data_IF_595510906911
#
_entry.id   IF_595510906911
#
_cell.length_a   1.000
_cell.length_b   1.000
_cell.length_c   1.000
_cell.angle_alpha   90.00
_cell.angle_beta   90.00
_cell.angle_gamma   90.00
#
_symmetry.space_group_name_H-M   'P 1'
#
loop_
_entity.id
_entity.type
_entity.pdbx_description
1 polymer ?
#
# COMPACT_ATOMS: atom_id res chain seq x y z
N UNK A 1 5.13 -1.99 -0.40
CA UNK A 1 5.57 -1.19 0.48
C UNK A 1 6.82 -1.20 1.12
N UNK A 2 6.91 -0.90 2.38
CA UNK A 2 8.35 -0.76 3.19
C UNK A 2 7.74 -2.16 3.74
N UNK A 3 8.78 -2.92 3.98
CA UNK A 3 9.10 -4.29 4.86
C UNK A 3 8.03 -5.04 6.07
N UNK A 4 7.59 -3.53 6.82
CA UNK A 4 6.64 -4.07 7.81
C UNK A 4 5.59 -3.37 7.68
N UNK A 5 5.11 -3.02 6.63
CA UNK A 5 3.67 -3.09 5.90
C UNK A 5 3.17 -3.98 5.29
N UNK A 6 1.71 -4.36 5.53
CA UNK A 6 1.23 -5.27 5.35
C UNK A 6 0.47 -4.63 4.07
N UNK A 7 0.15 -5.24 3.03
CA UNK A 7 -1.30 -5.17 1.90
C UNK A 7 -2.21 -6.22 1.55
N UNK A 8 -3.33 -5.26 2.33
CA UNK A 8 -4.74 -5.91 2.34
C UNK A 8 -5.22 -5.38 0.99
N UNK A 9 -7.15 -6.21 2.05
CA UNK A 9 -8.02 -5.99 0.69
C UNK A 9 -7.64 -6.76 -0.61
N UNK A 10 -7.51 -6.04 -1.88
CA UNK A 10 -7.87 -6.79 -3.14
C UNK A 10 -6.46 -6.81 -3.52
N UNK A 11 -5.38 -6.46 -3.02
CA UNK A 11 -3.83 -6.28 -2.59
C UNK A 11 -3.60 -5.45 -3.68
N UNK A 12 -1.74 -5.51 -4.64
CA UNK A 12 -0.87 -4.91 -5.19
C UNK A 12 -1.24 -5.21 -6.33
N UNK A 13 -1.49 -4.71 -7.57
CA UNK A 13 -1.83 -5.07 -8.43
C UNK A 13 -0.32 -5.76 -9.19
N UNK A 14 0.00 -6.35 -10.31
CA UNK A 14 1.28 -6.72 -10.40
C UNK A 14 2.02 -7.44 -12.06
N UNK A 15 2.59 -7.39 -12.34
CA UNK A 15 2.84 -7.89 -13.40
C UNK A 15 4.31 -8.66 -13.74
N UNK A 16 4.42 -9.99 -14.31
CA UNK A 16 5.86 -10.46 -14.73
C UNK A 16 5.89 -10.58 -16.07
N UNK A 17 7.22 -10.30 -16.64
CA UNK A 17 7.59 -10.45 -18.01
C UNK A 17 8.64 -11.92 -17.89
N UNK A 18 8.31 -13.02 -18.26
CA UNK A 18 8.99 -13.73 -18.59
C UNK A 18 9.79 -13.86 -20.25
N UNK A 19 10.95 -13.59 -20.08
CA UNK A 19 12.14 -13.42 -21.38
C UNK A 19 12.61 -14.64 -22.01
N UNK A 20 12.48 -15.25 -23.09
CA UNK A 20 12.40 -16.15 -23.42
C UNK A 20 11.96 -17.61 -23.16
N UNK A 21 10.70 -17.27 -22.85
CA UNK A 21 9.70 -18.54 -22.60
C UNK A 21 9.77 -19.71 -23.60
N UNK A 22 10.57 -20.63 -22.83
CA UNK A 22 10.04 -22.11 -23.71
C UNK A 22 8.44 -22.71 -23.82
N UNK A 23 7.93 -22.22 -23.10
CA UNK A 23 6.25 -22.73 -23.14
C UNK A 23 5.50 -21.12 -22.66
N UNK A 24 4.30 -20.89 -23.59
CA UNK A 24 4.00 -19.98 -23.26
C UNK A 24 2.36 -20.13 -23.22
N UNK A 25 1.75 -21.48 -23.44
CA UNK A 25 0.81 -21.48 -22.49
C UNK A 25 0.44 -22.46 -21.45
N UNK A 26 0.08 -21.91 -19.66
CA UNK A 26 0.45 -22.25 -18.60
C UNK A 26 -1.26 -22.12 -17.87
N UNK A 27 -1.31 -23.08 -17.24
CA UNK A 27 -2.61 -22.61 -16.77
C UNK A 27 -2.41 -22.16 -15.39
N UNK A 28 -2.59 -21.19 -15.40
CA UNK A 28 -2.85 -19.91 -14.49
C UNK A 28 -3.64 -20.48 -13.18
N UNK A 29 -4.37 -20.97 -13.33
CA UNK A 29 -5.54 -21.27 -12.11
C UNK A 29 -4.58 -22.00 -11.45
N UNK A 30 -3.81 -23.48 -11.32
CA UNK A 30 -2.94 -24.11 -10.92
C UNK A 30 -1.54 -23.55 -10.69
N UNK A 31 -1.30 -22.28 -11.26
CA UNK A 31 0.04 -22.04 -10.95
C UNK A 31 -0.43 -20.99 -9.27
N UNK A 32 -1.80 -20.29 -9.77
CA UNK A 32 -1.71 -19.57 -8.65
C UNK A 32 -2.25 -20.24 -7.45
N UNK A 33 -2.90 -21.34 -7.44
CA UNK A 33 -3.24 -22.16 -6.24
C UNK A 33 -1.55 -22.77 -6.18
N UNK A 34 -0.63 -23.11 -6.63
CA UNK A 34 0.36 -23.57 -6.15
C UNK A 34 1.53 -22.67 -5.05
N UNK A 35 1.26 -21.50 -6.01
CA UNK A 35 2.19 -20.31 -5.32
C UNK A 35 1.37 -20.09 -4.10
N UNK A 36 0.15 -20.19 -4.20
CA UNK A 36 -0.55 -19.67 -2.30
C UNK A 36 -0.40 -20.67 -1.61
N UNK A 37 -0.55 -22.09 -1.84
CA UNK A 37 -0.13 -23.16 -0.90
C UNK A 37 1.18 -23.11 -0.46
N UNK A 38 2.30 -22.73 -1.25
CA UNK A 38 4.19 -22.86 -1.21
C UNK A 38 3.95 -21.49 -0.47
N UNK A 39 3.27 -20.29 -0.34
CA UNK A 39 3.52 -19.36 0.44
C UNK A 39 3.48 -19.28 1.94
N UNK A 40 2.62 -19.95 2.63
CA UNK A 40 2.58 -20.68 3.57
C UNK A 40 1.85 -19.34 4.65
N UNK A 41 0.89 -19.02 4.33
CA UNK A 41 0.24 -17.31 4.33
C UNK A 41 0.99 -16.18 4.13
N UNK A 42 1.97 -16.08 4.15
CA UNK A 42 2.72 -14.70 3.65
C UNK A 42 2.77 -14.13 2.70
N UNK A 43 2.04 -14.26 1.58
CA UNK A 43 1.23 -13.51 0.74
C UNK A 43 0.43 -14.73 -0.45
N UNK A 44 -0.40 -14.12 -0.48
CA UNK A 44 -1.85 -14.45 -1.75
C UNK A 44 -1.67 -13.76 -3.00
N UNK A 45 -1.79 -14.10 -3.94
CA UNK A 45 -1.73 -13.46 -5.05
C UNK A 45 -3.11 -14.46 -5.92
N UNK A 46 -4.27 -13.30 -6.64
CA UNK A 46 -5.09 -13.76 -7.18
C UNK A 46 -5.15 -13.17 -8.59
N UNK A 47 -6.66 -13.66 -9.32
CA UNK A 47 -6.56 -13.03 -10.66
C UNK A 47 -5.46 -13.07 -11.56
N UNK A 48 -4.59 -14.50 -12.06
CA UNK A 48 -3.51 -14.72 -12.61
C UNK A 48 -4.38 -14.55 -14.12
N UNK A 49 -3.84 -13.90 -15.03
CA UNK A 49 -3.92 -13.74 -16.54
C UNK A 49 -2.92 -13.46 -16.98
N UNK A 50 -2.89 -13.95 -18.30
CA UNK A 50 -2.12 -13.19 -19.58
C UNK A 50 -2.11 -11.71 -19.42
N UNK A 51 -1.06 -10.82 -19.48
CA UNK A 51 -0.68 -9.54 -19.44
C UNK A 51 -0.23 -8.91 -20.59
N UNK A 52 -0.18 -7.86 -21.45
CA UNK A 52 0.13 -7.04 -22.23
C UNK A 52 1.01 -5.92 -21.88
N UNK A 53 1.25 -5.05 -22.69
CA UNK A 53 2.10 -3.74 -22.48
C UNK A 53 0.90 -2.54 -22.43
N UNK A 54 -0.71 -2.99 -22.32
CA UNK A 54 -1.33 -2.41 -21.95
C UNK A 54 -1.70 -2.22 -20.32
N UNK A 55 -1.44 -3.54 -19.94
CA UNK A 55 -1.36 -3.46 -18.57
C UNK A 55 -0.82 -3.39 -17.63
N UNK A 56 0.68 -2.83 -17.72
CA UNK A 56 1.61 -2.54 -17.86
C UNK A 56 1.63 -1.01 -17.84
N UNK A 57 0.81 -0.29 -18.56
CA UNK A 57 0.74 1.31 -18.59
C UNK A 57 -0.27 1.60 -17.71
N UNK A 58 -1.29 0.51 -17.50
CA UNK A 58 -2.73 0.29 -16.36
C UNK A 58 -1.99 0.82 -15.22
N UNK A 59 -1.28 0.12 -14.69
CA UNK A 59 -0.40 -0.33 -13.68
C UNK A 59 0.66 0.77 -12.94
N UNK A 60 0.81 1.18 -14.29
CA UNK A 60 2.04 2.99 -14.05
C UNK A 60 0.96 4.02 -14.02
N UNK A 61 0.00 3.97 -14.30
CA UNK A 61 -0.60 4.87 -14.12
C UNK A 61 -1.66 4.76 -12.65
N UNK A 62 -2.15 3.84 -12.16
CA UNK A 62 -2.66 2.72 -10.65
C UNK A 62 -1.51 3.59 -9.64
N UNK A 63 -0.23 3.65 -10.33
CA UNK A 63 0.59 3.78 -9.06
C UNK A 63 0.04 5.18 -8.37
N UNK A 64 -0.73 6.46 -8.93
CA UNK A 64 -0.98 7.40 -9.01
C UNK A 64 -2.30 7.71 -7.83
N UNK A 65 -2.69 6.13 -8.05
CA UNK A 65 -4.45 6.32 -7.95
C UNK A 65 -4.30 6.48 -5.83
N UNK A 66 -5.45 6.75 -5.37
CA UNK A 66 -5.62 7.51 -4.29
C UNK A 66 -5.62 5.65 -2.91
N UNK A 67 -4.80 5.90 -2.36
CA UNK A 67 -4.41 4.74 -1.35
C UNK A 67 -5.34 4.69 0.17
N UNK A 68 -5.56 3.82 0.56
CA UNK A 68 -6.13 4.25 1.86
C UNK A 68 -5.01 3.08 3.01
N UNK A 69 -4.84 3.53 4.14
CA UNK A 69 -4.43 3.05 5.09
C UNK A 69 -4.90 2.74 6.09
N UNK A 70 -4.70 1.75 6.96
CA UNK A 70 -4.63 1.61 8.67
C UNK A 70 -3.89 1.76 9.02
N UNK A 71 -3.24 2.57 10.30
CA UNK A 71 -2.38 2.69 11.19
C UNK A 71 -2.41 2.54 12.61
N UNK A 72 -1.99 2.38 13.63
CA UNK A 72 -2.02 2.16 14.84
C UNK A 72 -0.94 2.92 15.02
N UNK A 73 -1.30 3.87 16.09
CA UNK A 73 -0.30 5.20 16.65
C UNK A 73 -0.79 4.94 18.09
N UNK A 74 0.63 5.08 18.58
CA UNK A 74 0.93 5.39 20.65
C UNK A 74 1.70 6.69 20.62
N UNK A 75 0.70 7.18 21.59
CA UNK A 75 0.79 8.75 21.72
C UNK A 75 1.84 8.55 23.06
N UNK A 76 2.86 9.32 23.22
CA UNK A 76 3.36 9.69 24.50
C UNK A 76 2.78 9.99 25.80
N UNK A 77 2.02 10.99 25.34
CA UNK A 77 1.20 11.55 26.60
C UNK A 77 -0.30 10.82 26.72
N UNK A 78 -1.06 11.56 27.23
CA UNK A 78 -2.39 11.26 27.24
C UNK A 78 -2.98 11.65 26.18
N UNK A 79 -4.49 11.40 25.69
CA UNK A 79 -5.24 11.87 24.55
C UNK A 79 -6.19 11.92 25.13
N UNK A 80 -7.01 12.57 25.02
CA UNK A 80 -8.53 12.58 25.61
C UNK A 80 -9.06 12.78 23.80
N UNK A 81 -10.88 12.39 24.38
CA UNK A 81 -11.38 11.84 23.09
C UNK A 81 -11.68 13.48 22.44
N UNK A 82 -11.77 14.52 22.69
CA UNK A 82 -11.17 15.76 22.17
C UNK A 82 -10.26 15.98 21.29
N UNK A 83 -9.19 15.56 21.71
CA UNK A 83 -8.07 15.62 20.78
C UNK A 83 -8.20 14.72 19.77
N UNK A 84 -8.66 13.58 19.82
CA UNK A 84 -8.88 13.19 18.45
C UNK A 84 -9.83 13.06 17.62
N UNK A 85 -10.84 13.80 17.72
CA UNK A 85 -11.99 14.74 17.03
C UNK A 85 -11.10 15.46 16.45
N UNK A 86 -10.22 16.38 16.99
CA UNK A 86 -9.63 17.65 16.39
C UNK A 86 -8.78 17.56 15.54
N UNK A 87 -8.20 15.97 15.74
CA UNK A 87 -7.39 15.37 14.85
C UNK A 87 -7.47 15.08 13.79
N UNK A 88 -8.78 14.20 13.40
CA UNK A 88 -9.72 14.01 12.74
C UNK A 88 -10.04 15.08 11.55
N UNK A 89 -10.08 16.23 12.33
CA UNK A 89 -11.33 17.57 11.70
C UNK A 89 -9.92 18.50 11.02
N UNK A 90 -8.59 18.37 11.50
CA UNK A 90 -7.63 19.04 11.01
C UNK A 90 -6.86 18.41 10.04
N UNK A 91 -7.32 17.47 9.80
CA UNK A 91 -6.75 16.28 8.63
C UNK A 91 -7.16 15.84 7.52
N UNK A 92 -8.74 15.82 7.89
CA UNK A 92 -9.62 16.02 6.77
C UNK A 92 -9.74 16.59 5.64
N UNK A 93 -8.90 16.61 4.46
CA UNK A 93 -9.36 17.52 3.14
C UNK A 93 -8.18 18.15 3.20
N UNK A 94 -7.02 18.03 3.62
CA UNK A 94 -5.86 18.95 4.03
C UNK A 94 -4.92 18.63 3.77
N UNK A 95 -4.17 19.79 2.70
CA UNK A 95 -2.63 19.78 2.18
C UNK A 95 -1.66 19.76 3.12
N UNK A 96 -0.65 18.72 2.92
CA UNK A 96 0.90 18.63 3.83
C UNK A 96 1.67 18.38 3.13
N UNK A 97 2.69 19.24 3.06
CA UNK A 97 3.77 19.60 2.68
C UNK A 97 5.08 19.05 3.12
N UNK A 98 5.11 17.70 2.54
CA UNK A 98 6.45 16.83 3.23
C UNK A 98 7.28 16.76 2.60
N UNK A 99 8.53 17.06 3.20
CA UNK A 99 9.90 17.08 2.79
C UNK A 99 10.30 15.47 2.31
N UNK A 100 11.22 14.91 1.54
CA UNK A 100 11.74 14.10 1.57
C UNK A 100 12.20 13.71 2.86
N UNK A 101 11.51 12.21 3.16
CA UNK A 101 12.12 11.74 4.32
C UNK A 101 13.64 11.26 4.39
N UNK A 102 14.19 11.73 5.66
CA UNK A 102 15.77 11.58 5.82
C UNK A 102 16.19 9.99 5.85
N UNK A 103 15.22 8.90 6.05
CA UNK A 103 15.44 7.44 5.66
C UNK A 103 15.82 6.92 4.17
N UNK A 104 15.05 8.09 2.84
CA UNK A 104 15.06 7.91 1.94
C UNK A 104 15.77 8.64 1.29
N UNK A 105 16.71 9.79 1.81
CA UNK A 105 17.58 10.56 1.11
C UNK A 105 18.47 10.26 0.16
N UNK A 106 19.27 8.66 0.41
CA UNK A 106 19.90 8.28 -0.25
C UNK A 106 19.80 7.75 -1.54
N UNK A 107 18.54 7.64 -1.87
CA UNK A 107 17.68 7.17 -3.35
C UNK A 107 16.96 8.26 -3.59
N UNK A 108 16.88 9.55 -3.45
CA UNK A 108 15.56 10.02 -3.87
C UNK A 108 16.24 11.71 -3.53
N UNK A 109 15.89 12.47 -4.52
CA UNK A 109 16.27 14.49 -4.40
C UNK A 109 15.53 14.76 -3.01
N UNK A 110 16.11 15.53 -2.56
CA UNK A 110 15.43 16.18 -1.46
C UNK A 110 14.38 17.13 -1.87
N UNK A 111 13.48 17.37 -1.64
CA UNK A 111 12.30 17.97 -2.29
C UNK A 111 10.64 18.00 -1.36
N UNK A 112 10.32 19.39 -0.74
CA UNK A 112 9.30 19.19 -0.35
C UNK A 112 7.74 18.98 -1.62
N UNK A 113 6.98 18.43 -1.34
CA UNK A 113 5.98 17.49 -1.94
C UNK A 113 4.61 17.83 -1.38
N UNK A 114 3.88 18.11 -1.70
CA UNK A 114 2.19 18.87 -1.47
C UNK A 114 1.45 17.48 -1.37
N UNK A 115 0.80 16.82 -0.42
CA UNK A 115 0.42 15.36 -0.57
C UNK A 115 -1.14 16.36 0.43
N UNK A 116 -1.96 15.35 -0.37
CA UNK A 116 -3.76 15.24 -0.13
C UNK A 116 -4.24 14.67 0.79
N UNK A 117 -4.52 15.07 2.04
CA UNK A 117 -5.22 13.71 3.25
C UNK A 117 -6.56 14.20 2.64
N UNK A 118 -7.23 12.94 1.91
CA UNK A 118 -9.01 12.60 1.13
C UNK A 118 -9.12 12.85 2.79
N UNK A 119 -9.43 11.66 3.57
CA UNK A 119 -10.27 11.65 4.59
C UNK A 119 -9.81 10.84 5.78
N UNK A 120 -10.13 10.99 6.83
CA UNK A 120 -9.45 10.30 8.17
C UNK A 120 -10.40 9.84 9.18
N UNK A 121 -10.52 8.42 9.36
CA UNK A 121 -11.22 8.32 10.69
C UNK A 121 -10.60 7.63 11.77
N UNK A 122 -10.89 8.28 13.36
CA UNK A 122 -9.68 8.01 14.04
C UNK A 122 -10.53 6.80 15.15
N UNK A 123 -10.02 6.29 15.41
CA UNK A 123 -11.07 5.07 16.57
C UNK A 123 -10.05 4.89 18.00
N UNK A 124 -10.31 5.24 19.15
CA UNK A 124 -9.78 4.94 20.42
C UNK A 124 -9.81 3.36 20.60
N UNK A 125 -7.85 3.14 20.84
CA UNK A 125 -7.69 1.31 21.06
C UNK A 125 -7.85 1.56 21.99
N UNK A 126 -8.07 0.37 22.70
CA UNK A 126 -8.52 -0.17 24.38
C UNK A 126 -6.48 -0.09 24.78
N UNK A 127 -6.13 0.26 25.76
CA UNK A 127 -4.84 -0.31 25.94
C UNK A 127 -4.38 -1.40 26.09
N UNK A 128 -3.31 -1.66 24.94
CA UNK A 128 -3.10 -3.56 25.12
C UNK A 128 -2.99 -4.37 26.87
N UNK A 129 -3.80 -4.95 27.10
CA UNK A 129 -3.86 -5.83 28.26
C UNK A 129 -1.87 -6.30 28.30
#
# INVERSE_FOLDING_TARGET
EDIDARMLGEGRPFAIEIKEPKKRLLDLERLQNTVNADADGKIEISNLRPADKDVVRKLKIGERAQKEYLVSIQFGDKITSGDLKLLAEKLKETVVKQQTPMRVLHRRADLIREKYIYDVTVNKLSPKK
#
